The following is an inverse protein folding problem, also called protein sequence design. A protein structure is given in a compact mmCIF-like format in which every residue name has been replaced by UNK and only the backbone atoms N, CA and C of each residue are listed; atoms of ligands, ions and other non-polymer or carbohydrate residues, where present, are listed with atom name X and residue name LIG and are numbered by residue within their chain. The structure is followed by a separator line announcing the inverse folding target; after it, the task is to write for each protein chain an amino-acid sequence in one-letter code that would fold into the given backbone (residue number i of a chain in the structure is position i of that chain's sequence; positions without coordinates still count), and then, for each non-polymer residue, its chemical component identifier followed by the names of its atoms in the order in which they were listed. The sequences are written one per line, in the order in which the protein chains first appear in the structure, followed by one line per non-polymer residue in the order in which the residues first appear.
data_IF_183593983072
#
_entry.id   IF_183593983072
#
_cell.length_a   1.000
_cell.length_b   1.000
_cell.length_c   1.000
_cell.angle_alpha   90.00
_cell.angle_beta   90.00
_cell.angle_gamma   90.00
#
_symmetry.space_group_name_H-M   'P 1'
#
loop_
_entity.id
_entity.type
_entity.pdbx_description
1 polymer ?
#
# COMPACT_ATOMS: atom_id res chain seq x y z
N UNK A 1 -3.37 9.02 -16.60
CA UNK A 1 -4.57 8.18 -15.24
C UNK A 1 -5.96 8.88 -14.81
N UNK A 2 -6.70 8.75 -14.72
CA UNK A 2 -8.43 9.11 -14.09
C UNK A 2 -7.89 8.45 -13.11
N UNK A 3 -7.24 9.00 -12.10
CA UNK A 3 -7.79 9.77 -10.40
C UNK A 3 -8.49 8.67 -9.50
N UNK A 4 -9.45 7.82 -9.84
CA UNK A 4 -10.06 6.84 -9.31
C UNK A 4 -9.26 5.62 -8.89
N UNK A 5 -8.40 5.52 -10.10
CA UNK A 5 -7.32 4.63 -10.04
C UNK A 5 -6.17 4.04 -8.84
N UNK A 6 -6.31 5.33 -7.93
CA UNK A 6 -4.85 5.03 -7.16
C UNK A 6 -5.37 4.12 -5.81
N UNK A 7 -6.41 4.25 -5.73
CA UNK A 7 -6.56 3.88 -4.12
C UNK A 7 -7.31 2.02 -4.70
N UNK A 8 -7.73 2.22 -5.57
CA UNK A 8 -7.93 0.82 -6.43
C UNK A 8 -6.83 0.29 -6.59
N UNK A 9 -6.02 0.56 -7.19
CA UNK A 9 -5.08 0.27 -7.61
C UNK A 9 -4.41 -0.33 -6.09
N UNK A 10 -4.08 0.48 -5.00
CA UNK A 10 -3.29 0.38 -3.98
C UNK A 10 -4.03 -1.25 -3.17
N UNK A 11 -5.60 -0.98 -2.99
CA UNK A 11 -6.28 -2.16 -2.58
C UNK A 11 -6.10 -3.56 -2.98
N UNK A 12 -6.35 -3.28 -4.80
CA UNK A 12 -5.88 -4.85 -5.99
C UNK A 12 -4.47 -5.41 -5.76
N UNK A 13 -3.28 -4.07 -5.36
CA UNK A 13 -2.05 -4.83 -4.75
C UNK A 13 -1.94 -5.37 -3.43
N UNK A 14 -2.63 -4.87 -2.77
CA UNK A 14 -2.64 -5.15 -0.92
C UNK A 14 -3.25 -6.81 -0.94
N UNK A 15 -4.52 -7.00 -1.79
CA UNK A 15 -5.00 -8.40 -2.14
C UNK A 15 -4.18 -8.84 -2.71
N UNK A 16 -3.44 -8.63 -3.86
CA UNK A 16 -2.73 -9.72 -4.81
C UNK A 16 -1.13 -10.03 -4.26
N UNK A 17 -1.12 -9.15 -2.89
CA UNK A 17 0.31 -9.17 -1.85
C UNK A 17 0.00 -10.67 -0.72
N UNK A 18 -1.48 -10.24 -0.24
CA UNK A 18 -2.28 -10.89 0.75
C UNK A 18 -2.48 -12.26 0.14
N UNK A 19 -3.10 -12.68 -1.55
CA UNK A 19 -2.73 -13.97 -1.44
C UNK A 19 -1.67 -14.77 -1.95
N UNK A 20 -0.59 -14.41 -1.60
CA UNK A 20 1.07 -14.70 -1.46
C UNK A 20 1.15 -15.11 -0.65
N UNK A 21 0.09 -14.69 0.59
CA UNK A 21 0.61 -15.06 2.25
C UNK A 21 1.21 -17.17 2.58
N UNK A 22 0.56 -18.21 1.38
CA UNK A 22 0.94 -19.65 1.66
C UNK A 22 2.47 -19.73 1.03
N UNK A 23 2.85 -18.73 0.03
CA UNK A 23 3.86 -18.42 -0.44
C UNK A 23 4.90 -18.01 0.06
N UNK A 24 4.87 -17.17 0.95
CA UNK A 24 5.50 -16.61 1.84
C UNK A 24 5.91 -16.79 3.34
N UNK A 25 4.98 -17.70 3.44
CA UNK A 25 5.09 -18.93 4.82
C UNK A 25 6.40 -20.04 4.55
N UNK A 26 6.97 -20.15 3.33
CA UNK A 26 7.89 -20.86 2.55
C UNK A 26 9.03 -20.16 3.07
N UNK A 27 9.15 -18.93 3.14
CA UNK A 27 10.63 -18.04 3.42
C UNK A 27 11.11 -18.30 4.51
N UNK A 28 12.18 -18.11 4.78
CA UNK A 28 13.29 -18.52 5.72
C UNK A 28 12.87 -17.45 6.97
N UNK A 29 12.58 -17.80 8.22
CA UNK A 29 12.45 -16.67 9.44
C UNK A 29 12.62 -15.46 9.16
N UNK A 30 14.08 -14.93 8.83
CA UNK A 30 14.38 -13.90 8.82
C UNK A 30 13.75 -12.88 7.42
N UNK A 31 13.82 -13.69 6.47
CA UNK A 31 12.92 -13.12 5.56
C UNK A 31 11.88 -12.97 6.07
N UNK A 32 10.99 -13.80 6.14
CA UNK A 32 9.39 -13.55 6.94
C UNK A 32 9.16 -12.35 7.86
N UNK A 33 10.24 -12.21 8.54
CA UNK A 33 10.73 -11.39 9.44
C UNK A 33 10.52 -9.65 8.75
N UNK A 34 11.15 -10.11 8.26
CA UNK A 34 11.39 -8.68 7.17
C UNK A 34 10.46 -8.18 6.10
N UNK A 35 9.43 -9.18 5.93
CA UNK A 35 8.63 -9.02 4.91
C UNK A 35 7.11 -8.46 5.94
N UNK A 36 7.41 -8.86 7.26
CA UNK A 36 6.43 -8.60 8.23
C UNK A 36 6.54 -7.38 8.33
N UNK A 37 7.58 -6.98 9.25
CA UNK A 37 7.77 -5.35 9.34
C UNK A 37 7.50 -4.55 7.90
N UNK A 38 7.70 -4.62 7.39
CA UNK A 38 7.71 -4.04 5.73
C UNK A 38 6.08 -3.74 6.10
N UNK A 39 5.31 -4.98 5.60
CA UNK A 39 3.90 -4.76 5.87
C UNK A 39 3.25 -4.16 7.03
N UNK A 40 3.57 -4.22 7.63
CA UNK A 40 3.31 -3.38 9.37
C UNK A 40 3.54 -1.92 9.37
N UNK A 41 4.74 -1.24 8.54
CA UNK A 41 5.17 -0.14 8.11
C UNK A 41 4.07 0.71 7.39
N UNK A 42 3.52 -0.23 5.98
CA UNK A 42 2.60 -0.05 5.16
C UNK A 42 0.93 0.05 6.16
N UNK A 43 0.77 -0.67 7.14
CA UNK A 43 -0.64 -0.38 7.17
C UNK A 43 -0.18 0.74 7.88
N UNK A 44 0.41 0.82 9.13
CA UNK A 44 0.37 2.39 9.92
C UNK A 44 0.51 2.99 8.85
N UNK A 45 1.43 3.26 7.73
CA UNK A 45 1.05 4.69 6.82
C UNK A 45 -0.53 4.64 5.90
N UNK A 46 -1.13 3.55 5.72
CA UNK A 46 -2.23 3.44 5.43
C UNK A 46 -3.20 4.13 6.36
N UNK A 47 -3.20 3.99 7.33
CA UNK A 47 -4.07 4.28 8.84
C UNK A 47 -3.61 5.87 8.73
N UNK A 48 -2.87 6.47 8.88
CA UNK A 48 -2.02 7.73 8.64
C UNK A 48 -2.68 8.89 7.64
N UNK A 49 -2.58 7.90 6.19
CA UNK A 49 -3.11 8.35 5.05
C UNK A 49 -4.74 8.72 5.26
N UNK A 50 -5.07 7.77 5.56
CA UNK A 50 -6.66 7.73 5.99
C UNK A 50 -7.13 8.53 6.98
N UNK A 51 -6.64 8.93 8.00
CA UNK A 51 -6.51 10.29 8.78
C UNK A 51 -6.61 11.41 8.30
N UNK A 52 -5.88 10.97 7.51
CA UNK A 52 -5.33 12.66 6.49
C UNK A 52 -6.32 13.39 5.81
N UNK A 53 -6.96 12.04 5.32
CA UNK A 53 -8.03 11.95 4.01
C UNK A 53 -9.39 12.59 5.00
N UNK A 54 -9.54 11.92 6.38
CA UNK A 54 -10.76 11.96 6.53
C UNK A 54 -10.70 13.77 7.37
N UNK A 55 -9.73 14.41 7.15
CA UNK A 55 -9.37 15.64 7.95
C UNK A 55 -9.80 16.84 6.42
N UNK A 56 -8.91 16.08 5.30
CA UNK A 56 -9.31 16.81 4.13
C UNK A 56 -10.81 16.78 3.61
N UNK A 57 -11.54 15.87 3.98
CA UNK A 57 -13.32 15.95 3.51
C UNK A 57 -13.91 17.08 4.63
N UNK A 58 -13.47 16.93 5.82
CA UNK A 58 -14.17 17.59 7.12
C UNK A 58 -13.28 19.05 6.59
N UNK A 59 -12.45 19.53 6.47
CA UNK A 59 -11.95 20.88 6.54
C UNK A 59 -10.64 20.49 5.51
N UNK A 60 -10.93 21.18 4.20
CA UNK A 60 -9.59 20.83 2.93
C UNK A 60 -8.79 22.09 3.30
N UNK A 61 -7.87 21.74 3.69
CA UNK A 61 -6.53 22.51 3.84
C UNK A 61 -4.66 21.79 3.45
N UNK A 62 -4.45 23.05 2.78
CA UNK A 62 -2.78 22.41 2.30
C UNK A 62 -2.08 21.54 2.96
N UNK A 63 -2.41 21.92 4.48
CA UNK A 63 -1.21 21.02 5.14
C UNK A 63 -1.99 19.46 5.34
N UNK A 64 -3.04 19.26 5.38
CA UNK A 64 -3.63 17.92 4.91
C UNK A 64 -4.19 17.20 3.45
N UNK A 65 -3.27 17.74 2.89
CA UNK A 65 -3.21 17.81 1.30
C UNK A 65 -1.55 17.47 1.24
N UNK A 66 -0.86 17.53 1.99
CA UNK A 66 0.69 17.21 1.76
C UNK A 66 0.75 16.56 2.57
N UNK A 67 0.22 16.15 3.74
CA UNK A 67 0.39 15.13 4.56
C UNK A 67 -0.26 13.75 4.02
N UNK A 68 -1.12 13.94 3.32
CA UNK A 68 -1.91 12.83 2.81
C UNK A 68 -0.85 12.21 1.20
N UNK A 69 -0.96 13.03 0.86
CA UNK A 69 0.92 13.30 -0.58
C UNK A 69 1.89 12.21 -0.26
N UNK A 70 2.12 12.71 1.70
CA UNK A 70 3.44 12.33 1.93
C UNK A 70 3.09 10.95 2.32
N UNK A 71 1.78 10.48 2.59
CA UNK A 71 2.06 9.19 3.54
C UNK A 71 2.09 8.43 1.92
N UNK A 72 0.44 8.60 1.18
CA UNK A 72 0.80 8.05 -0.42
C UNK A 72 1.70 7.47 -0.68
N UNK A 73 3.02 8.44 -1.06
CA UNK A 73 3.92 8.53 -1.70
C UNK A 73 4.94 7.38 -0.47
N UNK A 74 4.62 7.43 0.51
CA UNK A 74 5.82 6.46 1.29
C UNK A 74 5.29 4.82 1.29
N UNK A 75 4.19 4.49 0.82
CA UNK A 75 3.65 3.24 0.41
C UNK A 75 3.97 2.90 -0.62
N UNK A 76 4.77 3.75 -1.86
CA UNK A 76 5.47 3.18 -3.19
C UNK A 76 6.86 2.70 -2.87
N UNK A 77 7.43 2.83 -1.42
CA UNK A 77 8.70 3.22 -1.11
C UNK A 77 8.80 1.89 -0.59
N UNK A 78 8.15 1.15 0.16
CA UNK A 78 7.72 0.15 1.47
C UNK A 78 7.55 -0.61 0.45
N UNK A 79 6.53 -0.85 -0.65
CA UNK A 79 6.23 -1.71 -1.72
C UNK A 79 7.36 -2.37 -2.42
N UNK A 80 8.10 -1.69 -3.01
CA UNK A 80 9.44 -1.86 -3.75
C UNK A 80 10.07 -2.68 -2.55
N UNK A 81 10.10 -2.14 -1.26
CA UNK A 81 11.04 -3.07 -0.21
C UNK A 81 10.45 -4.56 0.37
N UNK A 82 9.11 -4.43 -0.03
CA UNK A 82 8.67 -6.02 -0.08
C UNK A 82 8.99 -6.77 -1.40
N UNK A 83 9.10 -5.80 -2.53
CA UNK A 83 9.30 -6.63 -4.05
C UNK A 83 10.65 -7.34 -4.04
N UNK A 84 11.49 -6.20 -3.83
CA UNK A 84 12.85 -6.64 -3.38
C UNK A 84 13.14 -7.89 -2.59
N UNK A 85 12.08 -7.66 -1.64
CA UNK A 85 12.08 -8.86 -0.50
C UNK A 85 11.65 -10.16 -0.86
N UNK A 86 11.42 -9.98 -2.22
CA UNK A 86 10.14 -11.39 -2.89
C UNK A 86 10.88 -11.76 -3.84
N UNK A 87 12.19 -10.77 -4.21
CA UNK A 87 12.35 -11.04 -6.11
C UNK A 87 12.71 -12.56 -6.58
N UNK A 88 13.45 -13.05 -5.70
CA UNK A 88 13.96 -14.78 -5.98
C UNK A 88 12.98 -16.00 -5.34
N UNK A 89 11.84 -14.90 -5.35
CA UNK A 89 11.21 -16.50 -4.30
C UNK A 89 9.80 -16.44 -5.07
N UNK A 90 8.79 -14.97 -5.49
CA UNK A 90 8.02 -14.72 -6.48
C UNK A 90 8.21 -15.36 -8.14
N UNK A 91 7.17 -16.37 -8.70
CA UNK A 91 7.37 -16.14 -10.47
C UNK A 91 7.57 -14.98 -11.02
N UNK A 92 8.56 -14.92 -12.23
CA UNK A 92 8.95 -13.69 -12.79
C UNK A 92 7.50 -12.68 -13.23
N UNK A 93 5.91 -13.51 -13.23
CA UNK A 93 5.23 -13.21 -14.00
C UNK A 93 4.18 -12.62 -12.98
N UNK A 94 4.35 -13.29 -11.80
CA UNK A 94 3.55 -12.64 -10.25
C UNK A 94 4.65 -11.39 -9.79
N UNK A 95 5.85 -11.16 -10.46
CA UNK A 95 6.98 -10.17 -10.12
C UNK A 95 6.47 -8.91 -11.20
N UNK A 96 6.41 -9.42 -12.14
CA UNK A 96 6.17 -8.51 -13.45
C UNK A 96 4.69 -7.99 -13.27
N UNK A 97 3.87 -8.40 -12.89
CA UNK A 97 2.66 -7.94 -12.81
C UNK A 97 2.24 -7.07 -11.14
N UNK A 98 3.17 -7.18 -10.63
CA UNK A 98 2.92 -5.90 -9.18
C UNK A 98 4.23 -5.00 -9.52
N UNK A 99 5.05 -5.20 -10.26
CA UNK A 99 6.56 -4.13 -10.80
C UNK A 99 5.19 -3.39 -11.68
N UNK A 100 4.39 -3.64 -12.75
CA UNK A 100 3.83 -3.12 -13.36
C UNK A 100 2.44 -1.69 -12.80
N UNK A 101 2.01 -2.24 -11.35
CA UNK A 101 1.15 -2.00 -10.26
C UNK A 101 1.86 -1.15 -9.86
N UNK A 102 3.15 -1.02 -9.40
CA UNK A 102 3.79 -0.07 -8.68
C UNK A 102 4.24 1.52 -9.45
N UNK A 103 4.68 1.04 -10.46
CA UNK A 103 4.84 1.55 -11.14
C UNK A 103 3.72 2.95 -11.73
N UNK A 104 2.30 2.54 -11.53
CA UNK A 104 1.25 3.29 -11.86
C UNK A 104 0.56 3.55 -10.06
N UNK A 105 1.53 3.39 -9.48
CA UNK A 105 1.57 4.36 -8.16
C UNK A 105 1.90 5.15 -8.01
N UNK A 106 3.81 4.85 -8.02
CA UNK A 106 4.65 5.65 -7.96
C UNK A 106 4.66 7.17 -8.13
N UNK A 107 3.63 7.26 -9.48
CA UNK A 107 4.08 8.95 -9.65
C UNK A 107 3.44 9.78 -8.89
N UNK A 108 3.73 10.88 -8.64
CA UNK A 108 3.53 11.61 -7.57
C UNK A 108 2.65 12.19 -8.02
N UNK A 109 2.22 13.25 -9.29
CA UNK A 109 1.01 13.61 -10.33
C UNK A 109 -0.29 12.89 -9.37
N UNK A 110 -0.28 11.95 -10.37
CA UNK A 110 -1.61 10.69 -9.62
C UNK A 110 -1.86 10.75 -8.39
N UNK A 111 -1.08 11.17 -7.51
CA UNK A 111 -0.97 11.01 -5.68
C UNK A 111 -1.54 12.46 -5.72
N UNK A 112 -1.16 13.53 -6.00
CA UNK A 112 -1.66 14.73 -5.89
C UNK A 112 -3.04 15.19 -6.20
N UNK A 113 -3.04 14.91 -7.70
CA UNK A 113 -4.61 15.15 -7.50
C UNK A 113 -5.44 14.17 -6.50
N UNK A 114 -4.94 12.80 -6.13
CA UNK A 114 -5.60 12.08 -5.21
C UNK A 114 -6.27 12.41 -4.15
N UNK A 115 -5.81 13.20 -3.81
CA UNK A 115 -6.14 14.20 -2.63
C UNK A 115 -7.14 15.43 -2.80
N UNK A 116 -7.20 15.83 -3.96
CA UNK A 116 -8.07 17.01 -3.80
C UNK A 116 -9.56 16.33 -4.24
N UNK A 117 -9.68 14.85 -4.50
CA UNK A 117 -11.26 14.64 -4.60
C UNK A 117 -11.60 13.76 -3.66
N UNK A 118 -11.03 13.91 -2.61
CA UNK A 118 -11.22 12.78 -1.44
C UNK A 118 -13.16 12.46 -1.47
N UNK A 119 -13.45 11.50 -1.37
CA UNK A 119 -14.85 10.68 -0.78
C UNK A 119 -14.20 9.53 0.44
N UNK A 120 -15.74 9.54 0.95
CA UNK A 120 -15.41 8.88 2.09
C UNK A 120 -15.17 7.20 1.40
N UNK A 121 -15.71 6.51 0.33
CA UNK A 121 -15.49 5.67 -0.25
C UNK A 121 -13.74 5.29 -0.48
N UNK A 122 -13.01 6.31 -0.64
CA UNK A 122 -11.35 6.22 -0.69
C UNK A 122 -11.27 5.72 0.77
N UNK A 123 -11.62 6.53 1.64
CA UNK A 123 -11.25 6.25 2.88
C UNK A 123 -11.38 4.72 3.48
N UNK A 124 -12.53 4.07 2.80
CA UNK A 124 -13.14 2.91 3.07
C UNK A 124 -11.81 2.02 2.31
N UNK A 125 -11.39 2.04 1.35
CA UNK A 125 -10.44 1.33 0.85
C UNK A 125 -9.25 1.25 1.14
N UNK A 126 -8.62 2.56 1.92
CA UNK A 126 -7.13 3.00 2.57
C UNK A 126 -7.31 1.77 3.51
N UNK A 127 -8.56 1.69 4.61
CA UNK A 127 -8.70 1.09 5.31
C UNK A 127 -8.89 -0.61 4.91
N UNK A 128 -8.84 -0.44 4.10
CA UNK A 128 -9.58 -2.12 3.93
C UNK A 128 -7.64 -2.36 3.23
N UNK A 129 -7.20 -1.55 2.40
CA UNK A 129 -6.12 -2.20 2.16
C UNK A 129 -5.56 -2.20 3.38
N UNK A 130 -5.23 -1.50 4.81
CA UNK A 130 -4.48 -1.80 5.92
C UNK A 130 -4.40 -2.98 6.44
N UNK A 131 -6.52 -3.41 6.30
CA UNK A 131 -6.52 -5.25 7.00
C UNK A 131 -5.75 -5.47 6.73
N UNK A 132 -5.66 -5.72 5.33
CA UNK A 132 -4.67 -6.95 4.47
C UNK A 132 -3.46 -6.90 5.17
N UNK A 133 -2.34 -5.64 4.84
CA UNK A 133 -1.34 -5.77 5.31
C UNK A 133 -1.35 -5.68 6.93
N UNK A 134 -2.25 -5.59 7.57
CA UNK A 134 -1.68 -6.28 9.08
C UNK A 134 -1.95 -7.87 9.31
N UNK A 135 -3.15 -8.27 8.50
CA UNK A 135 -3.20 -9.89 8.78
C UNK A 135 -1.74 -10.73 8.00
N UNK A 136 -1.16 -9.84 7.19
CA UNK A 136 -0.19 -10.36 6.61
C UNK A 136 0.92 -10.41 7.49
N UNK A 137 1.46 -9.02 8.10
CA UNK A 137 2.05 -8.85 8.98
C UNK A 137 2.00 -10.23 10.30
N UNK A 138 0.73 -10.04 10.83
CA UNK A 138 0.71 -11.32 12.06
C UNK A 138 0.38 -12.17 11.54
N UNK A 139 0.54 -12.63 10.07
CA UNK A 139 0.22 -14.29 9.81
C UNK A 139 1.53 -14.80 9.48
N UNK A 140 2.49 -13.66 9.33
CA UNK A 140 4.17 -14.03 9.07
C UNK A 140 4.79 -13.98 10.69
N UNK A 141 4.68 -14.18 11.12
CA UNK A 141 5.16 -14.03 12.65
C UNK A 141 4.22 -15.05 13.19
N UNK A 142 3.24 -15.94 12.51
CA UNK A 142 2.75 -16.59 13.90
C UNK A 142 3.41 -17.75 13.16
#
# INVERSE_FOLDING_TARGET
MPFLDYTIKLLGLSESIARWRESLLKLETERREKVARFAEEIAATLSRAAAAFAKLEKAPNASAEREAVRELGRIAGYVEDIVAALEDHLDGRKLAGVKRRLEGIAGKEPVRLTVKAADAQRIERLLEAEGYFRALADGLRA
#
